data_IF_922659084693
#
_entry.id   IF_922659084693
#
_cell.length_a   1.000
_cell.length_b   1.000
_cell.length_c   1.000
_cell.angle_alpha   90.00
_cell.angle_beta   90.00
_cell.angle_gamma   90.00
#
_symmetry.space_group_name_H-M   'P 1'
#
loop_
_entity.id
_entity.type
_entity.pdbx_description
1 polymer ?
#
# COMPACT_ATOMS: atom_id res chain seq x y z
N UNK A 1 0.48 -12.66 26.53
CA UNK A 1 0.69 -12.57 24.68
C UNK A 1 -0.86 -12.48 24.21
N UNK A 2 -1.50 -11.69 23.85
CA UNK A 2 -2.37 -11.50 22.77
C UNK A 2 -2.21 -10.41 21.71
N UNK A 3 -1.39 -10.90 20.71
CA UNK A 3 -1.73 -10.30 19.59
C UNK A 3 -3.08 -10.99 18.89
N UNK A 4 -3.65 -10.84 19.28
CA UNK A 4 -5.07 -11.32 18.38
C UNK A 4 -5.17 -10.61 17.38
N UNK A 5 -4.05 -9.80 16.18
CA UNK A 5 -4.91 -9.30 15.29
C UNK A 5 -5.66 -10.53 14.33
N UNK A 6 -7.01 -10.22 14.31
CA UNK A 6 -7.25 -11.08 13.08
C UNK A 6 -6.90 -10.95 11.98
N UNK A 7 -6.10 -11.73 11.47
CA UNK A 7 -5.76 -11.77 10.00
C UNK A 7 -7.01 -12.96 9.56
N UNK A 8 -8.04 -11.81 9.44
CA UNK A 8 -8.96 -12.01 8.41
C UNK A 8 -8.68 -11.78 7.16
N UNK A 9 -7.71 -12.82 6.83
CA UNK A 9 -7.54 -13.76 5.36
C UNK A 9 -8.22 -13.39 4.53
N UNK A 10 -8.53 -11.83 4.51
CA UNK A 10 -9.12 -11.34 2.89
C UNK A 10 -8.09 -11.70 1.89
N UNK A 11 -8.28 -13.07 1.33
CA UNK A 11 -7.81 -14.01 0.21
C UNK A 11 -8.60 -13.27 -0.65
N UNK A 12 -7.64 -12.47 -1.17
CA UNK A 12 -8.25 -11.48 -2.65
C UNK A 12 -8.45 -9.98 -2.70
N UNK A 13 -7.58 -9.04 -1.79
CA UNK A 13 -6.90 -8.08 -1.86
C UNK A 13 -5.49 -7.65 -2.31
N UNK A 14 -5.83 -7.83 -3.57
CA UNK A 14 -4.22 -7.44 -4.07
C UNK A 14 -3.61 -6.10 -3.98
N UNK A 15 -2.82 -5.24 -3.94
CA UNK A 15 -2.17 -4.25 -4.25
C UNK A 15 -1.71 -3.94 -5.37
N UNK A 16 -1.03 -2.69 -6.60
CA UNK A 16 -0.78 -2.59 -7.00
C UNK A 16 -0.09 -1.50 -6.87
N UNK A 17 1.35 -1.37 -7.17
CA UNK A 17 2.45 -0.36 -6.78
C UNK A 17 3.02 -0.27 -8.07
N UNK A 18 3.61 0.67 -8.53
CA UNK A 18 4.78 0.65 -9.18
C UNK A 18 6.07 1.70 -8.74
N UNK A 19 7.05 0.90 -9.63
CA UNK A 19 8.69 1.66 -9.42
C UNK A 19 8.48 2.77 -10.47
N UNK A 20 9.15 4.14 -9.38
CA UNK A 20 8.90 5.39 -10.11
C UNK A 20 10.63 5.79 -11.08
N UNK A 21 11.12 6.95 -11.42
CA UNK A 21 12.20 6.80 -11.55
C UNK A 21 13.16 7.15 -10.85
N UNK A 22 13.08 7.24 -9.65
CA UNK A 22 14.16 7.53 -8.56
C UNK A 22 14.12 6.04 -8.19
N UNK A 23 13.37 5.00 -8.52
CA UNK A 23 13.41 3.64 -7.56
C UNK A 23 12.29 3.72 -6.42
N UNK A 24 11.72 4.50 -6.18
CA UNK A 24 10.75 4.39 -5.04
C UNK A 24 9.71 3.61 -5.70
N UNK A 25 8.97 2.72 -4.66
CA UNK A 25 7.77 1.79 -4.95
C UNK A 25 6.53 2.97 -4.69
N UNK A 26 5.58 3.10 -5.49
CA UNK A 26 4.63 4.18 -5.00
C UNK A 26 3.46 3.25 -5.28
N UNK A 27 1.71 3.89 -4.71
CA UNK A 27 1.08 2.78 -4.99
C UNK A 27 0.18 3.73 -6.40
N UNK A 28 -0.27 2.94 -6.94
CA UNK A 28 -0.79 3.41 -8.47
C UNK A 28 -2.34 4.42 -7.61
N UNK A 29 -2.16 5.15 -8.22
CA UNK A 29 -3.50 6.37 -8.27
C UNK A 29 -3.20 7.67 -7.40
N UNK A 30 -1.52 7.71 -6.80
CA UNK A 30 -1.37 9.01 -5.79
C UNK A 30 -1.11 9.98 -6.77
N UNK A 31 -0.78 9.75 -8.24
CA UNK A 31 0.15 11.04 -9.16
C UNK A 31 -1.36 10.63 -10.31
N UNK A 32 -1.08 12.08 -10.63
CA UNK A 32 -1.96 12.30 -12.16
C UNK A 32 -1.34 11.29 -13.17
N UNK A 33 -2.25 10.97 -14.48
CA UNK A 33 -1.99 9.67 -15.37
C UNK A 33 -0.76 10.28 -16.13
N UNK A 34 -0.85 11.82 -16.37
CA UNK A 34 0.42 11.87 -17.10
C UNK A 34 1.88 11.70 -16.51
N UNK A 35 2.23 12.15 -15.32
CA UNK A 35 3.10 11.70 -14.46
C UNK A 35 3.47 10.19 -13.96
N UNK A 36 2.39 9.72 -14.00
CA UNK A 36 2.60 8.23 -14.06
C UNK A 36 2.79 7.32 -15.15
N UNK A 37 2.22 8.07 -16.52
CA UNK A 37 3.18 7.44 -17.77
C UNK A 37 4.19 7.64 -18.14
N UNK A 38 4.94 9.18 -17.78
CA UNK A 38 6.07 9.18 -17.51
C UNK A 38 7.01 8.27 -16.83
N UNK A 39 6.66 8.28 -15.65
CA UNK A 39 7.68 8.20 -14.22
C UNK A 39 7.92 6.57 -13.95
N UNK A 40 6.46 5.95 -14.72
CA UNK A 40 6.23 4.73 -14.80
C UNK A 40 7.36 3.68 -14.87
N UNK A 41 8.20 2.60 -14.63
CA UNK A 41 9.26 1.77 -14.84
C UNK A 41 8.60 0.10 -14.92
N UNK A 42 7.96 -0.01 -13.86
CA UNK A 42 7.62 -1.37 -13.31
C UNK A 42 6.70 -1.27 -12.29
N UNK A 43 5.44 -2.13 -12.88
CA UNK A 43 4.21 -2.65 -11.80
C UNK A 43 4.59 -3.63 -11.05
N UNK A 44 4.35 -3.96 -10.05
CA UNK A 44 4.18 -4.80 -9.50
C UNK A 44 2.47 -5.27 -8.25
N UNK A 45 1.60 -6.76 -8.48
CA UNK A 45 0.83 -7.00 -7.80
C UNK A 45 1.68 -7.73 -7.15
N UNK A 46 0.82 -7.19 -5.62
CA UNK A 46 1.15 -8.20 -4.45
C UNK A 46 -0.20 -8.45 -3.75
N UNK A 47 -0.32 -9.50 -2.99
CA UNK A 47 -1.13 -9.57 -1.87
C UNK A 47 -1.44 -8.46 -0.89
N UNK A 48 -2.22 -8.52 -0.74
CA UNK A 48 -2.59 -7.15 0.32
C UNK A 48 -1.60 -7.91 1.64
N UNK A 49 -1.27 -8.58 2.03
CA UNK A 49 -0.79 -9.55 2.98
C UNK A 49 0.76 -9.00 3.12
N UNK A 50 1.05 -8.84 2.01
CA UNK A 50 2.87 -8.91 1.54
C UNK A 50 2.83 -7.02 1.50
N UNK A 51 1.95 -5.93 1.58
CA UNK A 51 2.08 -5.18 1.42
C UNK A 51 2.25 -4.19 2.49
N UNK A 52 1.88 -5.03 3.95
CA UNK A 52 1.82 -3.76 5.10
C UNK A 52 2.80 -2.93 5.54
N UNK A 53 3.96 -3.10 4.69
CA UNK A 53 5.06 -1.92 5.01
C UNK A 53 5.42 -0.80 3.66
N UNK A 54 4.01 -1.04 2.70
CA UNK A 54 4.22 0.07 1.74
C UNK A 54 3.37 1.41 1.77
N UNK A 55 2.31 0.89 2.60
CA UNK A 55 1.27 2.15 2.83
C UNK A 55 2.13 3.11 3.78
N UNK A 56 1.92 4.77 3.68
CA UNK A 56 1.61 5.39 5.02
C UNK A 56 1.16 4.60 6.14
N UNK A 57 1.79 4.42 6.68
CA UNK A 57 0.99 3.97 8.35
C UNK A 57 -0.01 4.83 8.21
N UNK A 58 -1.43 5.00 8.02
CA UNK A 58 -2.36 5.70 8.65
C UNK A 58 -2.26 5.73 10.09
N UNK A 59 -1.66 7.55 10.45
CA UNK A 59 -1.11 8.09 11.75
C UNK A 59 -2.28 7.56 12.75
N UNK A 60 -1.87 6.75 13.48
CA UNK A 60 -2.67 6.58 14.80
C UNK A 60 -4.00 7.64 14.72
N UNK A 61 -5.46 7.29 14.45
CA UNK A 61 -6.43 7.96 14.97
C UNK A 61 -6.67 7.02 16.11
N UNK A 62 -5.96 7.39 17.48
CA UNK A 62 -6.16 8.32 18.57
C UNK A 62 -7.64 8.44 18.61
N UNK A 63 -8.42 8.21 18.85
CA UNK A 63 -10.03 8.34 19.21
C UNK A 63 -10.39 7.66 20.39
N UNK A 64 -9.93 8.12 21.33
CA UNK A 64 -10.12 8.03 23.06
C UNK A 64 -11.89 8.13 22.83
N UNK A 65 -12.41 7.53 23.35
CA UNK A 65 -13.71 8.14 23.41
C UNK A 65 -14.11 6.91 24.64
N UNK A 66 -14.05 7.18 26.22
CA UNK A 66 -15.03 6.69 27.43
C UNK A 66 -14.67 5.64 27.82
#
# INVERSE_FOLDING_TARGET
GKDGLSESRKDGEYVLTYEDKDGDWMLVGDVPWEMFANSCRRLRIMKGSDAIGLAPRAVDKSKNRN
#
